data_IF_020726648530
#
_entry.id   IF_020726648530
#
_cell.length_a   1.000
_cell.length_b   1.000
_cell.length_c   1.000
_cell.angle_alpha   90.00
_cell.angle_beta   90.00
_cell.angle_gamma   90.00
#
_symmetry.space_group_name_H-M   'P 1'
#
loop_
_entity.id
_entity.type
_entity.pdbx_description
1 polymer ?
#
# COMPACT_ATOMS: atom_id res chain seq x y z
N UNK A 1 8.84 34.77 -8.51
CA UNK A 1 7.85 33.82 -8.36
C UNK A 1 7.10 34.26 -7.26
N UNK A 2 5.98 34.29 -7.41
CA UNK A 2 4.56 34.49 -6.40
C UNK A 2 3.88 33.30 -5.90
N UNK A 3 3.82 33.41 -3.91
CA UNK A 3 3.46 32.53 -3.58
C UNK A 3 2.20 31.42 -4.41
N UNK A 4 1.17 32.02 -5.60
CA UNK A 4 0.18 32.15 -5.85
C UNK A 4 0.39 31.23 -7.08
N UNK A 5 1.51 31.79 -8.34
CA UNK A 5 2.13 30.91 -9.15
C UNK A 5 2.70 29.38 -8.74
N UNK A 6 3.34 28.88 -7.86
CA UNK A 6 3.76 27.72 -7.23
C UNK A 6 2.32 27.11 -6.67
N UNK A 7 1.36 27.49 -6.31
CA UNK A 7 0.23 27.00 -6.08
C UNK A 7 -0.84 26.41 -7.34
N UNK A 8 -0.55 27.16 -8.12
CA UNK A 8 -1.58 27.06 -9.25
C UNK A 8 -0.88 25.67 -10.20
N UNK A 9 0.83 26.05 -9.83
CA UNK A 9 1.73 24.57 -10.77
C UNK A 9 1.28 23.44 -10.15
N UNK A 10 1.42 23.44 -8.64
CA UNK A 10 1.29 22.02 -8.19
C UNK A 10 -0.09 21.78 -8.46
N UNK A 11 -1.39 22.59 -8.71
CA UNK A 11 -2.84 22.10 -8.98
C UNK A 11 -2.77 21.24 -9.75
N UNK A 12 -2.39 22.08 -11.16
CA UNK A 12 -1.97 21.65 -12.38
C UNK A 12 -1.26 20.20 -12.53
N UNK A 13 -0.37 19.59 -11.56
CA UNK A 13 0.86 18.34 -11.88
C UNK A 13 -0.45 17.58 -10.93
N UNK A 14 -1.25 17.89 -9.98
CA UNK A 14 -2.18 17.36 -9.01
C UNK A 14 -3.11 16.55 -10.13
N UNK A 15 -3.87 18.03 -11.29
CA UNK A 15 -4.88 17.40 -12.08
C UNK A 15 -4.16 16.40 -13.27
N UNK A 16 -3.28 16.53 -13.21
CA UNK A 16 -2.46 15.80 -14.76
C UNK A 16 -2.35 14.22 -14.32
N UNK A 17 -2.44 14.27 -12.97
CA UNK A 17 -2.23 12.58 -12.59
C UNK A 17 -3.11 11.86 -11.87
N UNK A 18 -3.58 11.33 -12.74
CA UNK A 18 -4.84 10.34 -12.88
C UNK A 18 -4.51 9.41 -12.30
N UNK A 19 -5.42 8.69 -11.28
CA UNK A 19 -5.18 7.44 -10.30
C UNK A 19 -4.87 6.32 -11.57
N UNK A 20 -3.87 5.40 -10.85
CA UNK A 20 -4.05 4.32 -11.89
C UNK A 20 -4.41 3.23 -11.22
N UNK A 21 -5.29 2.07 -11.62
CA UNK A 21 -6.05 1.17 -10.83
C UNK A 21 -5.34 0.23 -11.50
N UNK A 22 -4.94 -1.08 -9.57
CA UNK A 22 -4.62 -2.13 -10.32
C UNK A 22 -5.81 -3.02 -10.59
N UNK A 23 -5.71 -3.68 -12.30
CA UNK A 23 -6.46 -4.22 -12.55
C UNK A 23 -6.22 -5.93 -12.29
N UNK A 24 -4.81 -6.18 -12.63
CA UNK A 24 -4.36 -7.32 -12.75
C UNK A 24 -4.57 -8.18 -11.33
N UNK A 25 -4.34 -9.29 -11.03
CA UNK A 25 -3.80 -10.19 -10.11
C UNK A 25 -2.69 -9.78 -9.18
N UNK A 26 -2.54 -9.37 -8.13
CA UNK A 26 -0.81 -8.39 -7.33
C UNK A 26 -0.46 -9.41 -7.02
N UNK A 27 1.17 -9.21 -6.98
CA UNK A 27 1.89 -10.18 -6.13
C UNK A 27 2.76 -9.53 -5.56
N UNK A 28 4.01 -9.97 -5.06
CA UNK A 28 4.97 -9.51 -3.97
C UNK A 28 6.02 -9.15 -5.70
N UNK A 29 6.70 -7.85 -5.09
CA UNK A 29 7.97 -7.78 -6.39
C UNK A 29 8.94 -9.26 -6.29
N UNK A 30 8.89 -9.93 -4.97
CA UNK A 30 10.29 -11.31 -5.13
C UNK A 30 9.54 -11.89 -4.39
N UNK A 31 9.68 -13.31 -4.48
CA UNK A 31 9.48 -14.52 -3.58
C UNK A 31 10.13 -14.02 -2.19
N UNK A 32 11.65 -13.33 -2.25
CA UNK A 32 12.23 -13.24 -0.52
C UNK A 32 11.37 -12.13 -0.02
N UNK A 33 10.82 -11.11 -1.04
CA UNK A 33 10.22 -10.07 0.53
C UNK A 33 9.02 -10.97 0.45
N UNK A 34 7.83 -11.71 0.13
CA UNK A 34 6.90 -12.08 0.32
C UNK A 34 7.20 -13.31 1.34
N UNK A 35 7.94 -14.05 1.53
CA UNK A 35 8.76 -14.56 2.29
C UNK A 35 9.07 -13.98 3.52
N UNK A 36 10.03 -13.19 3.63
CA UNK A 36 9.96 -12.73 4.54
C UNK A 36 9.21 -11.86 5.40
N UNK A 37 8.23 -11.28 4.57
CA UNK A 37 6.80 -10.87 5.09
C UNK A 37 6.08 -11.23 5.60
N UNK A 38 5.96 -12.46 5.01
CA UNK A 38 4.52 -13.43 5.76
C UNK A 38 5.23 -14.25 6.94
N UNK A 39 7.23 -14.62 7.05
CA UNK A 39 7.28 -14.24 8.47
C UNK A 39 7.46 -13.53 9.23
N UNK A 40 7.82 -12.40 9.08
CA UNK A 40 7.49 -11.51 10.10
C UNK A 40 6.28 -11.11 10.05
N UNK A 41 5.27 -11.18 9.85
CA UNK A 41 3.66 -10.65 9.89
C UNK A 41 2.71 -11.62 10.26
N UNK A 42 2.63 -12.56 9.42
CA UNK A 42 1.72 -13.67 9.52
C UNK A 42 2.29 -14.57 10.72
N UNK A 43 3.75 -15.26 10.91
CA UNK A 43 4.36 -16.19 11.26
C UNK A 43 4.69 -15.99 13.04
N UNK A 44 4.90 -14.69 12.68
CA UNK A 44 6.01 -14.24 13.32
C UNK A 44 4.97 -12.98 14.94
N UNK A 45 4.33 -13.07 14.58
CA UNK A 45 3.17 -11.77 15.59
C UNK A 45 2.10 -12.79 16.17
N UNK A 46 1.00 -13.05 17.18
CA UNK A 46 0.41 -13.22 17.48
C UNK A 46 -0.85 -14.21 16.57
N UNK A 47 -0.40 -14.88 15.90
CA UNK A 47 -0.87 -15.72 14.51
C UNK A 47 -2.35 -16.14 14.84
N UNK A 48 -2.63 -16.19 15.91
CA UNK A 48 -4.27 -16.38 16.29
C UNK A 48 -5.15 -15.61 15.25
N UNK A 49 -4.27 -14.24 15.31
CA UNK A 49 -5.02 -12.69 14.14
C UNK A 49 -5.35 -13.21 12.62
N UNK A 50 -4.40 -14.47 12.31
CA UNK A 50 -4.91 -15.15 10.88
C UNK A 50 -5.58 -16.14 10.98
N UNK A 51 -5.98 -16.77 11.98
CA UNK A 51 -7.22 -18.06 11.76
C UNK A 51 -7.88 -17.96 11.26
N UNK A 52 -8.88 -17.26 11.47
CA UNK A 52 -9.87 -16.81 10.48
C UNK A 52 -9.99 -16.67 8.83
N UNK A 53 -8.66 -16.10 8.30
CA UNK A 53 -8.56 -15.65 7.29
C UNK A 53 -7.85 -16.82 6.40
N UNK A 54 -7.16 -17.38 6.67
CA UNK A 54 -5.98 -18.40 6.50
C UNK A 54 -6.28 -19.55 6.89
N UNK A 55 -7.20 -19.69 7.96
CA UNK A 55 -7.27 -21.77 8.15
C UNK A 55 -6.07 -21.58 9.13
N UNK A 56 -6.31 -22.43 10.55
CA UNK A 56 -5.28 -22.75 11.29
C UNK A 56 -4.31 -23.68 10.56
N UNK A 57 -4.48 -24.44 9.73
CA UNK A 57 -3.75 -25.94 9.41
C UNK A 57 -2.73 -25.80 8.41
N UNK A 58 -3.25 -24.40 7.46
CA UNK A 58 -1.87 -23.87 6.72
C UNK A 58 -0.84 -22.83 7.58
N UNK A 59 -1.56 -22.13 8.60
CA UNK A 59 -0.59 -21.70 9.42
C UNK A 59 0.47 -22.88 10.23
N UNK A 60 0.01 -23.65 10.86
CA UNK A 60 0.85 -24.03 11.89
C UNK A 60 1.43 -25.43 10.96
N UNK A 61 0.82 -25.98 9.98
CA UNK A 61 2.12 -26.27 9.15
C UNK A 61 2.97 -25.51 8.44
N UNK A 62 2.77 -24.12 8.07
CA UNK A 62 4.15 -23.45 7.62
C UNK A 62 5.08 -23.05 9.03
N UNK A 63 4.19 -23.11 9.69
CA UNK A 63 5.35 -23.21 11.19
C UNK A 63 6.55 -24.06 11.42
N UNK A 64 5.74 -25.62 11.05
CA UNK A 64 6.47 -26.65 11.58
C UNK A 64 7.58 -26.56 10.22
N UNK A 65 7.29 -26.05 8.83
CA UNK A 65 8.27 -26.18 8.24
C UNK A 65 9.07 -25.22 8.16
N UNK A 66 8.98 -23.88 9.12
CA UNK A 66 10.07 -22.70 9.11
C UNK A 66 11.04 -23.50 10.11
N UNK A 67 10.52 -24.28 11.20
CA UNK A 67 11.00 -25.17 12.21
C UNK A 67 12.00 -26.37 11.51
N UNK A 68 11.80 -26.89 11.10
CA UNK A 68 12.40 -27.99 10.47
C UNK A 68 13.30 -27.94 9.59
N UNK A 69 13.11 -26.51 8.81
CA UNK A 69 14.47 -26.51 7.72
C UNK A 69 15.19 -25.32 7.56
N UNK A 70 15.05 -24.13 9.25
CA UNK A 70 15.37 -23.07 9.28
C UNK A 70 15.11 -22.15 8.52
N UNK A 71 14.76 -21.91 7.22
CA UNK A 71 14.31 -21.23 6.12
C UNK A 71 13.24 -21.58 6.05
N UNK A 72 12.55 -22.78 5.96
CA UNK A 72 11.58 -23.47 5.17
C UNK A 72 10.69 -22.61 4.01
N UNK A 73 11.31 -22.02 3.48
CA UNK A 73 11.28 -20.85 2.13
C UNK A 73 10.83 -22.04 0.89
N UNK A 74 11.62 -22.76 0.84
CA UNK A 74 11.67 -23.64 -0.50
C UNK A 74 10.80 -24.86 -0.04
N UNK A 75 9.90 -25.03 1.28
CA UNK A 75 9.07 -25.90 1.71
C UNK A 75 7.68 -25.87 1.43
N UNK A 76 7.23 -26.46 0.38
CA UNK A 76 5.41 -27.12 0.13
C UNK A 76 4.51 -26.31 1.06
N UNK A 77 4.97 -26.66 2.24
CA UNK A 77 3.48 -26.01 3.51
C UNK A 77 3.71 -24.53 3.46
N UNK A 78 5.24 -23.89 2.98
CA UNK A 78 5.39 -22.89 3.70
C UNK A 78 4.85 -22.03 1.99
N UNK A 79 5.21 -22.47 1.23
CA UNK A 79 4.53 -22.08 -0.27
C UNK A 79 3.23 -21.61 -0.36
N UNK A 80 2.34 -22.70 0.26
CA UNK A 80 1.00 -23.11 0.33
C UNK A 80 0.43 -21.72 1.17
N UNK A 81 1.11 -21.57 2.09
CA UNK A 81 0.89 -20.42 3.45
C UNK A 81 1.18 -18.94 2.51
N UNK A 82 1.95 -19.03 2.00
CA UNK A 82 2.43 -17.78 1.00
C UNK A 82 1.55 -17.34 0.11
N UNK A 83 1.17 -17.95 -0.73
CA UNK A 83 0.32 -18.22 -2.28
C UNK A 83 -1.01 -17.63 -1.56
N UNK A 84 -1.55 -18.16 -0.41
CA UNK A 84 -3.00 -17.86 0.39
C UNK A 84 -3.27 -16.40 0.79
N UNK A 85 -1.56 -16.55 1.33
CA UNK A 85 -1.48 -14.95 2.11
C UNK A 85 -1.46 -13.70 0.87
N UNK A 86 -0.63 -14.13 -0.08
CA UNK A 86 -0.56 -12.94 -1.36
C UNK A 86 -1.95 -13.28 -2.25
N UNK A 87 -2.83 -13.84 -2.37
CA UNK A 87 -3.99 -13.89 -2.87
C UNK A 87 -5.12 -13.46 -1.87
N UNK A 88 -4.79 -13.54 -0.99
CA UNK A 88 -6.30 -12.58 0.10
C UNK A 88 -5.47 -11.36 -0.04
N UNK A 89 -4.99 -10.85 0.01
CA UNK A 89 -4.16 -9.43 -0.27
C UNK A 89 -4.80 -8.95 -1.14
N UNK A 90 -4.16 -9.53 -2.22
CA UNK A 90 -4.66 -8.92 -3.65
C UNK A 90 -5.95 -9.06 -3.77
N UNK A 91 -7.06 -9.66 -3.31
CA UNK A 91 -7.96 -9.90 -3.34
C UNK A 91 -9.01 -8.95 -2.53
N UNK A 92 -8.37 -8.27 -2.03
CA UNK A 92 -9.31 -7.63 -0.90
C UNK A 92 -8.82 -6.49 -1.19
N UNK A 93 -7.55 -5.83 -1.84
CA UNK A 93 -7.48 -4.49 -2.15
C UNK A 93 -8.37 -4.42 -3.82
N UNK A 94 -8.14 -5.22 -4.78
CA UNK A 94 -9.18 -5.44 -5.73
C UNK A 94 -10.21 -5.16 -5.51
N UNK A 95 -10.70 -5.66 -4.69
CA UNK A 95 -12.53 -5.91 -4.15
C UNK A 95 -12.46 -3.94 -3.48
N UNK A 96 -11.45 -3.62 -2.79
CA UNK A 96 -11.70 -2.47 -2.06
C UNK A 96 -11.73 -1.04 -3.59
N UNK A 97 -10.64 -1.23 -4.39
CA UNK A 97 -10.58 -0.70 -5.59
C UNK A 97 -12.00 -0.51 -6.27
N UNK A 98 -12.72 -1.86 -6.82
CA UNK A 98 -13.49 -2.09 -7.54
C UNK A 98 -14.94 -1.49 -6.92
N UNK A 99 -14.62 -1.45 -5.76
CA UNK A 99 -16.06 -0.82 -5.29
C UNK A 99 -16.00 0.71 -4.73
N UNK A 100 -15.09 1.51 -5.42
CA UNK A 100 -14.48 2.51 -5.04
C UNK A 100 -14.77 3.13 -3.65
N UNK A 101 -14.29 2.21 -2.42
CA UNK A 101 -14.50 2.40 -1.49
C UNK A 101 -13.31 1.57 -0.14
N UNK A 102 -13.03 2.37 0.94
CA UNK A 102 -11.80 2.11 1.49
C UNK A 102 -10.79 1.95 1.14
N UNK A 103 -10.17 2.25 0.09
CA UNK A 103 -8.62 2.29 -0.53
C UNK A 103 -8.43 4.25 -0.69
N UNK A 104 -7.15 4.36 -1.21
CA UNK A 104 -6.71 5.84 -1.57
C UNK A 104 -5.33 5.94 -2.63
N UNK A 105 -5.01 6.55 -3.74
CA UNK A 105 -4.31 6.65 -4.40
C UNK A 105 -3.04 7.49 -3.91
N UNK A 106 -1.76 7.35 -3.42
CA UNK A 106 -0.75 8.01 -3.29
C UNK A 106 0.15 8.03 -4.28
N UNK A 107 0.59 9.52 -4.82
CA UNK A 107 1.21 9.73 -5.90
C UNK A 107 2.54 10.61 -4.79
N UNK A 108 3.81 10.27 -5.01
CA UNK A 108 5.12 10.59 -4.65
C UNK A 108 5.75 11.28 -5.97
N UNK A 109 6.70 12.69 -5.68
CA UNK A 109 6.94 13.53 -6.60
C UNK A 109 8.64 13.64 -6.00
N UNK A 110 9.30 13.45 -6.79
CA UNK A 110 10.87 13.86 -6.59
C UNK A 110 11.57 15.19 -7.29
N UNK A 111 12.12 15.96 -7.07
CA UNK A 111 12.79 17.17 -7.82
C UNK A 111 13.63 16.60 -8.93
N UNK A 112 13.27 16.54 -10.37
CA UNK A 112 13.75 16.09 -11.45
C UNK A 112 15.07 17.48 -11.95
N UNK A 113 16.08 17.00 -12.32
CA UNK A 113 17.04 18.18 -12.78
C UNK A 113 16.02 18.91 -13.78
N UNK A 114 16.45 19.77 -14.65
CA UNK A 114 16.40 20.79 -15.53
C UNK A 114 16.71 19.82 -16.80
N UNK A 115 15.93 19.82 -17.71
CA UNK A 115 16.79 19.38 -19.06
C UNK A 115 18.03 20.41 -19.23
N UNK A 116 19.42 19.64 -19.87
CA UNK A 116 20.50 20.55 -20.41
C UNK A 116 20.32 21.25 -21.18
N UNK A 117 20.27 22.60 -21.50
CA UNK A 117 19.96 23.75 -22.50
C UNK A 117 18.53 24.64 -22.15
N UNK A 118 18.07 24.75 -21.64
CA UNK A 118 16.42 25.32 -21.06
C UNK A 118 17.02 26.19 -20.14
N UNK A 119 16.81 27.78 -20.38
CA UNK A 119 16.93 29.21 -19.57
C UNK A 119 15.49 29.45 -19.37
N UNK A 120 14.46 28.70 -19.37
CA UNK A 120 13.12 29.44 -19.29
C UNK A 120 12.27 28.59 -18.32
N UNK A 121 12.10 29.59 -17.25
CA UNK A 121 11.18 29.40 -16.81
C UNK A 121 11.21 28.41 -14.95
N UNK A 122 10.94 28.99 -14.04
CA UNK A 122 10.97 27.99 -12.75
C UNK A 122 10.01 27.32 -12.56
N UNK A 123 9.46 26.17 -13.57
CA UNK A 123 8.68 24.75 -13.35
C UNK A 123 10.14 23.91 -12.61
N UNK A 124 10.60 24.24 -12.11
CA UNK A 124 11.80 23.18 -11.04
C UNK A 124 11.27 22.02 -10.94
N UNK A 125 12.04 20.95 -11.59
CA UNK A 125 11.11 19.76 -12.15
C UNK A 125 10.72 18.97 -11.13
N UNK A 126 9.49 18.64 -10.95
CA UNK A 126 9.39 17.50 -10.30
C UNK A 126 8.94 16.29 -10.73
N UNK A 127 9.12 15.12 -10.87
CA UNK A 127 8.58 13.84 -11.71
C UNK A 127 7.72 13.11 -10.92
N UNK A 128 7.34 12.60 -10.72
CA UNK A 128 6.31 11.07 -10.38
C UNK A 128 7.30 10.48 -9.98
N UNK A 129 8.00 10.35 -8.93
CA UNK A 129 8.57 8.76 -8.93
C UNK A 129 7.97 7.57 -8.04
N UNK A 130 6.55 7.73 -7.53
CA UNK A 130 6.49 6.42 -7.08
C UNK A 130 4.93 6.28 -7.48
N UNK A 131 3.82 5.56 -7.20
CA UNK A 131 2.78 5.36 -7.45
C UNK A 131 1.68 4.24 -6.22
N UNK A 132 1.16 4.59 -5.49
CA UNK A 132 0.82 3.57 -4.52
C UNK A 132 -0.96 3.76 -4.24
N UNK A 133 -1.36 2.29 -4.14
CA UNK A 133 -2.58 2.15 -3.62
C UNK A 133 -2.90 1.55 -1.98
N UNK A 134 -3.30 2.38 -1.25
CA UNK A 134 -3.31 2.04 -0.12
C UNK A 134 -4.80 1.83 0.32
N UNK A 135 -5.21 0.51 0.61
CA UNK A 135 -6.79 -0.40 0.71
C UNK A 135 -6.70 -0.83 2.07
N UNK A 136 -8.00 -1.08 2.88
CA UNK A 136 -8.08 -1.55 3.63
C UNK A 136 -9.49 -2.23 3.96
N UNK A 137 -9.68 -2.91 4.74
CA UNK A 137 -10.75 -4.09 4.90
C UNK A 137 -11.06 -3.93 6.02
N UNK A 138 -12.65 -3.00 6.60
CA UNK A 138 -12.73 -2.79 7.92
C UNK A 138 -13.01 -3.93 8.75
N UNK A 139 -13.83 -5.07 7.94
CA UNK A 139 -14.48 -6.08 8.65
C UNK A 139 -12.84 -7.34 8.80
N UNK A 140 -12.59 -7.46 7.92
CA UNK A 140 -11.04 -8.57 8.29
C UNK A 140 -9.89 -7.72 8.61
N UNK A 141 -10.09 -6.24 9.39
CA UNK A 141 -9.12 -5.44 10.30
C UNK A 141 -7.62 -5.72 9.24
N UNK A 142 -7.59 -5.31 8.00
CA UNK A 142 -6.46 -5.56 7.06
C UNK A 142 -6.14 -4.10 6.63
N UNK A 143 -5.03 -3.94 6.49
CA UNK A 143 -4.13 -3.25 5.67
C UNK A 143 -3.55 -3.24 4.57
N UNK A 144 -3.59 -3.19 3.49
CA UNK A 144 -2.81 -3.36 2.51
C UNK A 144 -2.70 -2.35 1.55
N UNK A 145 -0.95 -2.87 0.99
CA UNK A 145 0.15 -1.49 0.59
C UNK A 145 0.46 -2.14 -0.94
N UNK A 146 0.12 -1.69 -2.16
CA UNK A 146 0.45 -2.06 -3.39
C UNK A 146 1.19 -0.80 -3.90
N UNK A 147 2.19 -0.56 -5.08
CA UNK A 147 2.77 0.21 -5.71
C UNK A 147 3.98 -0.35 -6.95
N UNK A 148 4.14 0.85 -7.45
CA UNK A 148 4.83 0.54 -8.29
C UNK A 148 6.25 1.63 -8.16
N UNK A 149 7.49 1.64 -8.55
CA UNK A 149 8.12 3.19 -8.77
C UNK A 149 7.77 3.32 -9.82
N UNK A 150 7.65 4.66 -10.40
CA UNK A 150 7.70 5.41 -12.16
C UNK A 150 9.26 5.40 -12.31
N UNK A 151 9.08 4.98 -13.68
CA UNK A 151 10.62 4.90 -14.90
C UNK A 151 9.68 5.14 -15.95
N UNK A 152 11.04 5.82 -16.43
CA UNK A 152 10.85 6.21 -17.63
C UNK A 152 10.36 4.88 -18.81
N UNK A 153 9.58 5.34 -19.75
CA UNK A 153 8.72 3.95 -20.63
C UNK A 153 8.73 2.68 -20.11
N UNK A 154 8.64 2.84 -18.86
CA UNK A 154 7.69 1.12 -18.11
C UNK A 154 6.72 0.79 -18.26
N UNK A 155 5.83 -0.09 -18.84
CA UNK A 155 4.37 -0.11 -18.20
C UNK A 155 4.05 0.46 -16.70
N UNK A 156 3.12 0.37 -16.38
CA UNK A 156 2.86 0.46 -14.89
C UNK A 156 2.55 -1.37 -14.39
N UNK A 157 2.77 -1.79 -13.26
CA UNK A 157 2.95 -2.78 -12.87
C UNK A 157 2.93 -2.80 -11.02
N UNK A 158 1.65 -2.45 -10.63
CA UNK A 158 1.44 -2.82 -9.50
C UNK A 158 1.96 -4.42 -8.49
N UNK A 159 2.74 -4.27 -7.61
CA UNK A 159 3.46 -5.09 -6.39
C UNK A 159 2.52 -4.52 -5.11
N UNK A 160 2.98 -5.89 -4.66
CA UNK A 160 2.52 -5.82 -3.20
C UNK A 160 3.66 -5.83 -2.34
N UNK A 161 3.41 -4.44 -1.49
CA UNK A 161 4.62 -4.06 -0.60
C UNK A 161 4.45 -4.45 0.61
N UNK A 162 2.87 -4.28 0.85
CA UNK A 162 2.70 -5.04 2.44
C UNK A 162 1.26 -5.56 2.99
N UNK A 163 0.83 -6.40 3.39
CA UNK A 163 -0.26 -6.68 3.71
C UNK A 163 -0.20 -6.51 5.51
N UNK A 164 -0.92 -5.98 6.42
CA UNK A 164 -1.02 -6.18 7.95
C UNK A 164 -2.85 -6.73 8.30
N UNK A 165 -2.90 -7.23 9.59
CA UNK A 165 -3.85 -7.36 9.82
C UNK A 165 -3.85 -6.71 11.69
N UNK A 166 -4.51 -5.45 11.78
CA UNK A 166 -4.57 -4.94 13.33
C UNK A 166 -5.28 -5.91 13.99
N UNK A 167 -5.38 -5.19 15.15
CA UNK A 167 -6.44 -6.03 16.57
C UNK A 167 -7.75 -6.21 15.84
N UNK A 168 -7.79 -7.59 16.09
CA UNK A 168 -8.95 -8.50 15.60
C UNK A 168 -9.65 -8.00 16.79
N UNK A 169 -9.31 -7.68 18.17
CA UNK A 169 -10.90 -6.78 18.82
C UNK A 169 -11.15 -5.68 18.90
N UNK A 170 -10.23 -5.13 18.21
CA UNK A 170 -11.00 -3.59 17.56
C UNK A 170 -12.00 -3.81 16.96
N UNK A 171 -12.69 -2.58 17.18
CA UNK A 171 -14.18 -2.39 16.45
C UNK A 171 -13.86 -1.74 15.39
N UNK A 172 -15.44 -2.31 14.02
CA UNK A 172 -15.14 -1.25 12.16
C UNK A 172 -14.28 0.11 12.78
N UNK A 173 -15.26 0.88 13.70
CA UNK A 173 -15.01 2.38 13.79
C UNK A 173 -13.78 2.27 14.05
N UNK A 174 -13.05 2.12 14.87
CA UNK A 174 -11.83 1.86 15.82
C UNK A 174 -10.95 1.94 14.73
N UNK A 175 -11.14 1.02 13.67
CA UNK A 175 -10.03 0.10 13.21
C UNK A 175 -9.92 1.93 11.89
N UNK A 176 -11.20 1.63 11.38
CA UNK A 176 -11.11 2.89 10.35
C UNK A 176 -10.66 4.32 10.58
N UNK A 177 -10.90 4.54 11.72
CA UNK A 177 -9.95 6.24 12.41
C UNK A 177 -8.67 5.88 12.57
N UNK A 178 -8.38 4.38 12.99
CA UNK A 178 -6.62 4.08 13.18
C UNK A 178 -6.34 4.36 11.99
N UNK A 179 -6.64 3.57 10.67
CA UNK A 179 -6.01 3.83 9.32
C UNK A 179 -5.49 5.29 8.81
N UNK A 180 -7.52 6.08 9.37
CA UNK A 180 -6.96 7.34 8.86
C UNK A 180 -5.94 8.61 9.20
N UNK A 181 -6.10 8.43 10.69
CA UNK A 181 -5.12 8.97 11.55
C UNK A 181 -3.64 8.93 10.70
N UNK A 182 -3.09 7.32 10.70
CA UNK A 182 -1.85 6.98 10.33
C UNK A 182 -1.85 7.32 8.46
N UNK A 183 -2.85 7.53 8.15
CA UNK A 183 -2.65 7.96 6.55
C UNK A 183 -2.56 9.44 7.07
N UNK A 184 -2.93 10.13 7.67
CA UNK A 184 -2.67 11.67 7.82
C UNK A 184 -1.66 12.21 8.65
N UNK A 185 -1.21 11.49 9.26
CA UNK A 185 0.37 11.40 10.35
C UNK A 185 2.07 10.90 9.46
N UNK A 186 1.60 9.90 8.66
CA UNK A 186 2.43 10.05 7.64
C UNK A 186 3.31 11.17 6.82
N UNK A 187 2.35 11.99 6.80
CA UNK A 187 2.73 12.90 5.71
C UNK A 187 3.90 13.82 6.83
N UNK A 188 3.65 14.20 7.98
CA UNK A 188 4.17 15.08 9.27
C UNK A 188 5.77 14.47 8.71
N UNK A 189 5.99 13.21 8.83
CA UNK A 189 7.38 12.76 8.56
C UNK A 189 8.15 12.95 7.32
N UNK A 190 7.97 12.85 6.10
CA UNK A 190 8.36 13.25 5.16
C UNK A 190 8.73 14.58 4.23
N UNK A 191 8.74 15.53 5.50
CA UNK A 191 8.98 16.34 4.71
C UNK A 191 9.57 17.43 3.54
N UNK A 192 9.83 16.59 2.63
CA UNK A 192 10.98 16.50 1.69
C UNK A 192 10.03 15.96 0.30
N UNK A 193 8.83 15.74 0.38
CA UNK A 193 8.24 14.41 -0.75
C UNK A 193 6.99 15.67 -0.67
N UNK A 194 6.94 15.80 -1.91
CA UNK A 194 4.93 16.60 -2.29
C UNK A 194 4.49 14.98 -2.69
N UNK A 195 3.22 15.17 -2.13
CA UNK A 195 2.54 14.02 -1.72
C UNK A 195 1.04 13.89 -2.26
N UNK A 196 0.61 13.61 -3.55
CA UNK A 196 -1.00 13.70 -3.65
C UNK A 196 -2.08 12.45 -3.09
N UNK A 197 -3.44 12.66 -2.61
CA UNK A 197 -4.17 11.58 -2.51
C UNK A 197 -5.24 11.49 -3.37
N UNK A 198 -5.77 10.73 -3.77
CA UNK A 198 -6.22 10.24 -4.42
C UNK A 198 -7.61 9.87 -3.46
N UNK A 199 -8.69 10.54 -3.23
CA UNK A 199 -10.37 9.46 -2.56
C UNK A 199 -10.71 8.58 -3.34
N UNK A 200 -10.66 7.85 -3.49
CA UNK A 200 -12.32 6.78 -3.84
C UNK A 200 -13.39 6.57 -2.36
N UNK A 201 -14.06 7.73 -3.37
CA UNK A 201 -15.31 7.44 -2.18
C UNK A 201 -15.09 7.06 -0.99
N UNK A 202 -14.31 7.50 0.25
CA UNK A 202 -14.21 7.05 1.50
C UNK A 202 -14.82 7.72 2.34
N UNK A 203 -15.95 6.53 2.45
CA UNK A 203 -16.64 6.98 4.07
C UNK A 203 -15.95 6.76 5.29
N UNK A 204 -15.32 8.22 5.59
CA UNK A 204 -14.84 7.92 6.72
C UNK A 204 -15.38 7.84 8.48
N UNK A 205 -16.34 7.91 7.86
CA UNK A 205 -17.48 7.92 9.11
C UNK A 205 -17.74 9.24 9.79
N UNK A 206 -18.47 9.43 10.59
CA UNK A 206 -18.68 11.25 10.89
C UNK A 206 -17.39 11.41 11.44
N UNK A 207 -16.98 12.66 11.18
CA UNK A 207 -16.18 13.28 12.03
C UNK A 207 -16.66 13.36 13.62
N UNK A 208 -16.28 12.71 14.50
CA UNK A 208 -17.27 13.49 16.13
C UNK A 208 -16.47 14.90 16.15
N UNK A 209 -17.70 15.84 16.06
CA UNK A 209 -17.35 17.41 16.25
C UNK A 209 -16.59 17.30 17.80
N UNK A 210 -15.42 18.13 17.52
CA UNK A 210 -14.64 18.37 18.95
C UNK A 210 -15.24 19.10 19.76
#
# INVERSE_FOLDING_TARGET
>A
MTISETHAGLESLFAAEAAVEPEDTLRFGSRRSRNDHVRKHVLGTRSERWWDLLGQDLLDGARQADHDDGDGSRDPRFERLARAYESLLSDQLRSAVRAERHHVHIVTFEIASPPRGVTAKPMLGYRVSRRLVVAWSPEAKLRIVAGFPVSDGGPPAYTLWSGFRHDVKASVGRFTRGIRSRMLDRHRHHQERLVAIHDGEADWGPESAK
#
